data_IF_604905218770
#
_entry.id   IF_604905218770
#
_cell.length_a   1.000
_cell.length_b   1.000
_cell.length_c   1.000
_cell.angle_alpha   90.00
_cell.angle_beta   90.00
_cell.angle_gamma   90.00
#
_symmetry.space_group_name_H-M   'P 1'
#
loop_
_entity.id
_entity.type
_entity.pdbx_description
1 polymer ?
#
# COMPACT_ATOMS: atom_id res chain seq x y z
N UNK A 1 33.89 -10.00 8.19
CA UNK A 1 33.54 -11.64 7.47
C UNK A 1 33.07 -11.55 6.15
N UNK A 2 33.55 -12.41 5.68
CA UNK A 2 32.73 -12.15 4.10
C UNK A 2 31.89 -13.20 4.36
N UNK A 3 30.61 -12.87 3.03
CA UNK A 3 29.91 -13.57 2.40
C UNK A 3 28.74 -13.21 1.12
N UNK A 4 28.15 -14.14 1.03
CA UNK A 4 26.95 -13.75 -0.34
C UNK A 4 26.33 -13.33 -0.46
N UNK A 5 25.80 -12.72 -1.25
CA UNK A 5 24.64 -12.20 -1.63
C UNK A 5 24.21 -13.29 -2.64
N UNK A 6 22.46 -13.65 -2.28
CA UNK A 6 22.07 -14.46 -2.96
C UNK A 6 20.37 -13.90 -3.23
N UNK A 7 20.52 -13.89 -4.08
CA UNK A 7 18.84 -13.74 -5.14
C UNK A 7 17.89 -15.21 -5.32
N UNK A 8 17.38 -15.82 -4.46
CA UNK A 8 17.07 -17.81 -4.60
C UNK A 8 18.45 -17.87 -4.63
N UNK A 9 18.67 -18.88 -5.72
CA UNK A 9 19.84 -19.61 -5.71
C UNK A 9 20.69 -18.76 -6.34
N UNK A 10 20.36 -17.63 -7.25
CA UNK A 10 21.43 -16.58 -8.12
C UNK A 10 22.15 -16.23 -7.17
N UNK A 11 23.84 -16.44 -7.21
CA UNK A 11 24.54 -15.41 -6.75
C UNK A 11 24.79 -14.28 -7.14
N UNK A 12 24.58 -13.18 -6.29
CA UNK A 12 24.63 -12.13 -6.65
C UNK A 12 25.72 -11.27 -6.94
N UNK A 13 26.57 -10.99 -5.55
CA UNK A 13 27.79 -10.70 -5.35
C UNK A 13 28.40 -10.96 -4.21
N UNK A 14 29.68 -11.26 -3.91
CA UNK A 14 30.67 -11.68 -2.39
C UNK A 14 31.23 -9.91 -2.18
N UNK A 15 30.84 -9.98 -0.82
CA UNK A 15 30.96 -8.91 0.26
C UNK A 15 31.42 -9.00 1.51
N UNK A 16 31.90 -7.87 2.12
CA UNK A 16 32.68 -7.89 3.68
C UNK A 16 31.50 -7.34 4.56
N UNK A 17 31.52 -7.96 5.36
CA UNK A 17 30.79 -7.28 7.21
C UNK A 17 32.04 -6.62 7.64
N UNK A 18 31.87 -5.23 8.28
CA UNK A 18 32.86 -4.76 9.23
C UNK A 18 32.29 -5.11 10.84
N UNK A 19 32.46 -5.02 11.99
CA UNK A 19 31.96 -5.53 12.75
C UNK A 19 30.90 -5.24 13.79
N UNK A 20 30.14 -4.19 13.16
CA UNK A 20 29.01 -3.48 13.90
C UNK A 20 28.13 -4.35 12.47
N UNK A 21 28.76 -5.82 11.76
CA UNK A 21 27.49 -6.32 10.28
C UNK A 21 27.05 -5.14 9.39
N UNK A 22 27.61 -3.73 9.51
CA UNK A 22 27.39 -3.21 7.99
C UNK A 22 28.69 -3.72 6.88
N UNK A 23 27.94 -3.49 5.47
CA UNK A 23 28.52 -3.69 4.98
C UNK A 23 29.47 -2.75 4.56
N UNK A 24 31.30 -3.67 4.40
CA UNK A 24 32.13 -2.82 4.39
C UNK A 24 32.95 -2.54 3.28
N UNK A 25 32.83 -3.67 2.41
CA UNK A 25 33.42 -3.98 1.10
C UNK A 25 32.63 -4.65 0.03
N UNK A 26 32.48 -4.28 -0.81
CA UNK A 26 32.50 -5.35 -2.08
C UNK A 26 33.38 -5.99 -2.59
N UNK A 27 33.40 -7.28 -2.87
CA UNK A 27 34.57 -8.04 -3.18
C UNK A 27 34.46 -8.30 -5.06
N UNK A 28 33.52 -8.75 -4.88
CA UNK A 28 32.97 -9.41 -6.63
C UNK A 28 31.59 -9.08 -6.85
N UNK A 29 31.17 -8.96 -8.34
CA UNK A 29 29.85 -8.98 -8.68
C UNK A 29 29.53 -10.40 -9.16
N UNK A 30 28.96 -11.34 -9.33
CA UNK A 30 28.40 -12.04 -10.17
C UNK A 30 27.46 -11.91 -11.31
N UNK A 31 26.37 -11.39 -10.83
CA UNK A 31 25.01 -11.34 -11.36
C UNK A 31 24.33 -9.60 -11.38
N UNK A 32 24.40 -9.25 -11.80
CA UNK A 32 24.74 -7.26 -11.44
C UNK A 32 23.21 -7.22 -11.86
N UNK A 33 22.31 -7.49 -12.60
CA UNK A 33 20.78 -7.80 -13.13
C UNK A 33 20.19 -8.18 -11.84
N UNK A 34 20.98 -8.81 -10.71
CA UNK A 34 19.81 -9.35 -9.41
C UNK A 34 19.88 -8.56 -8.37
N UNK A 35 20.74 -7.78 -8.51
CA UNK A 35 21.40 -6.77 -7.40
C UNK A 35 19.77 -6.43 -6.96
N UNK A 36 19.77 -5.88 -5.60
CA UNK A 36 18.66 -4.76 -4.84
C UNK A 36 18.17 -4.24 -5.50
N UNK A 37 17.21 -3.87 -6.01
CA UNK A 37 16.30 -2.62 -6.94
C UNK A 37 16.62 -1.42 -6.58
N UNK A 38 17.20 -0.52 -7.48
CA UNK A 38 17.86 1.32 -6.96
C UNK A 38 19.44 0.89 -6.75
N UNK A 39 19.56 -0.61 -6.34
CA UNK A 39 21.38 -0.23 -5.99
C UNK A 39 22.58 -0.83 -6.39
N UNK A 40 22.35 -0.10 -7.91
CA UNK A 40 22.76 -0.13 -9.01
C UNK A 40 23.18 1.27 -9.18
N UNK A 41 24.76 1.61 -9.78
CA UNK A 41 25.54 2.60 -10.00
C UNK A 41 27.12 2.70 -10.34
N UNK A 42 27.97 3.66 -10.50
CA UNK A 42 29.03 3.34 -10.17
C UNK A 42 29.87 3.41 -8.82
N UNK A 43 30.69 2.01 -8.81
CA UNK A 43 31.65 1.78 -7.80
C UNK A 43 31.21 2.18 -6.49
N UNK A 44 31.32 2.93 -6.06
CA UNK A 44 31.40 4.29 -4.68
C UNK A 44 29.88 4.25 -4.47
N UNK A 45 29.31 4.41 -5.42
CA UNK A 45 27.85 4.91 -5.15
C UNK A 45 26.89 3.32 -4.92
N UNK A 46 27.31 2.30 -5.36
CA UNK A 46 27.04 1.00 -4.93
C UNK A 46 27.07 0.60 -3.84
N UNK A 47 28.53 0.78 -3.45
CA UNK A 47 28.38 0.34 -1.75
C UNK A 47 27.67 1.59 -1.03
N UNK A 48 27.25 2.53 -1.21
CA UNK A 48 26.46 3.40 -0.75
C UNK A 48 24.78 2.66 -0.45
N UNK A 49 24.39 2.74 -1.75
CA UNK A 49 22.60 2.53 -1.77
C UNK A 49 23.18 0.78 -1.55
N UNK A 50 23.97 -0.15 -1.56
CA UNK A 50 23.78 -1.26 -0.78
C UNK A 50 23.80 -1.18 1.24
N UNK A 51 24.18 0.11 1.77
CA UNK A 51 24.29 -0.44 2.69
C UNK A 51 23.29 0.38 3.38
N UNK A 52 22.53 1.33 2.77
CA UNK A 52 21.32 1.77 3.03
C UNK A 52 20.54 0.48 3.26
N UNK A 53 20.12 -0.19 1.76
CA UNK A 53 19.20 -1.37 1.80
C UNK A 53 19.18 -2.57 2.49
N UNK A 54 20.48 -2.60 2.75
CA UNK A 54 21.43 -3.44 3.80
C UNK A 54 20.35 -3.28 5.20
N UNK A 55 20.66 -1.65 5.84
CA UNK A 55 19.87 -0.75 7.00
C UNK A 55 18.48 -1.14 6.76
N UNK A 56 18.20 -0.85 5.55
CA UNK A 56 16.42 -0.93 5.62
C UNK A 56 15.76 -2.05 6.04
N UNK A 57 16.86 -3.31 6.10
CA UNK A 57 16.25 -4.69 6.18
C UNK A 57 16.43 -5.10 8.00
N UNK A 58 16.62 -3.27 8.98
CA UNK A 58 16.99 -3.49 10.18
C UNK A 58 15.47 -3.32 10.51
N UNK A 59 15.09 -3.61 11.82
CA UNK A 59 14.10 -3.46 12.77
C UNK A 59 14.54 -2.12 13.36
N UNK A 60 13.37 -0.76 12.87
CA UNK A 60 13.90 0.69 13.39
C UNK A 60 13.54 0.55 15.21
N UNK A 61 14.81 1.53 15.35
CA UNK A 61 14.99 1.57 16.74
C UNK A 61 13.77 2.99 17.17
N UNK A 62 13.07 3.62 16.30
CA UNK A 62 11.46 3.59 16.63
C UNK A 62 10.59 2.72 17.14
N UNK A 63 10.54 1.37 17.00
CA UNK A 63 9.40 0.45 17.14
C UNK A 63 9.42 0.28 18.53
N UNK A 64 7.81 0.51 19.02
CA UNK A 64 7.36 0.05 19.90
C UNK A 64 8.07 -0.77 21.28
N UNK A 65 8.51 -0.92 22.15
CA UNK A 65 9.10 -2.02 22.63
C UNK A 65 10.97 -2.47 22.48
N UNK A 66 11.01 -1.48 21.03
CA UNK A 66 12.90 -1.99 21.06
C UNK A 66 13.73 -2.03 21.93
N UNK A 67 14.07 -0.82 23.31
CA UNK A 67 15.14 -1.47 24.03
C UNK A 67 14.57 -2.25 24.70
N UNK A 68 13.29 -2.64 25.23
CA UNK A 68 13.48 -3.95 26.39
C UNK A 68 13.23 -4.90 25.70
N UNK A 69 13.00 -5.18 23.96
CA UNK A 69 13.00 -6.35 23.12
C UNK A 69 15.15 -6.51 23.32
N UNK A 70 15.87 -5.60 23.16
CA UNK A 70 17.00 -6.04 22.89
C UNK A 70 17.84 -5.66 24.39
N UNK A 71 17.34 -5.64 25.58
CA UNK A 71 17.95 -6.11 27.18
C UNK A 71 17.67 -7.41 27.10
N UNK A 72 16.39 -7.84 26.34
CA UNK A 72 15.73 -9.68 26.43
C UNK A 72 16.87 -10.53 25.67
N UNK A 73 17.79 -9.76 24.47
CA UNK A 73 18.69 -10.72 23.50
C UNK A 73 20.18 -10.40 23.91
N UNK A 74 20.97 -11.54 23.43
CA UNK A 74 22.44 -11.78 23.68
C UNK A 74 23.25 -10.19 22.76
N UNK A 75 22.84 -9.89 21.50
CA UNK A 75 22.46 -8.74 20.77
C UNK A 75 22.34 -7.81 20.89
N UNK A 76 23.24 -6.26 20.70
CA UNK A 76 23.18 -5.27 21.01
C UNK A 76 22.16 -4.58 19.93
N UNK A 77 22.34 -4.39 18.85
CA UNK A 77 21.50 -4.33 17.73
C UNK A 77 20.74 -5.12 16.29
N UNK A 78 20.27 -4.20 15.83
CA UNK A 78 19.25 -4.99 14.46
C UNK A 78 20.06 -5.63 13.31
N UNK A 79 21.03 -5.43 13.14
CA UNK A 79 22.12 -5.79 12.14
C UNK A 79 22.57 -7.19 12.66
N UNK A 80 22.83 -7.30 13.88
CA UNK A 80 23.47 -8.77 14.24
C UNK A 80 22.16 -9.51 14.22
N UNK A 81 20.38 -9.51 14.11
CA UNK A 81 19.50 -10.46 14.14
C UNK A 81 19.49 -10.59 12.39
N UNK A 82 19.22 -9.81 11.44
CA UNK A 82 19.61 -9.10 10.34
C UNK A 82 20.83 -10.84 9.96
N UNK A 83 21.95 -10.49 10.41
CA UNK A 83 22.82 -11.70 9.94
C UNK A 83 22.61 -12.87 10.19
N UNK A 84 21.97 -13.13 11.66
CA UNK A 84 21.59 -14.49 11.98
C UNK A 84 20.72 -15.25 11.65
N UNK A 85 19.71 -14.37 10.63
CA UNK A 85 18.66 -15.09 9.88
C UNK A 85 18.88 -14.91 8.66
N UNK A 86 19.83 -14.88 8.44
CA UNK A 86 20.72 -15.32 7.10
C UNK A 86 20.19 -13.81 5.76
N UNK A 87 20.00 -12.89 6.73
CA UNK A 87 19.08 -11.86 5.39
C UNK A 87 17.60 -12.15 5.33
N UNK A 88 17.30 -13.08 5.50
CA UNK A 88 15.81 -13.47 4.61
C UNK A 88 14.95 -12.58 5.24
N UNK A 89 13.47 -12.39 4.39
CA UNK A 89 12.49 -11.68 4.85
C UNK A 89 11.70 -12.29 4.30
N UNK A 90 10.35 -11.80 4.24
CA UNK A 90 8.90 -12.18 3.73
C UNK A 90 8.73 -10.99 2.28
N UNK A 91 9.29 -10.32 2.16
CA UNK A 91 9.17 -8.75 1.63
C UNK A 91 9.78 -9.40 0.06
N UNK A 92 10.87 -9.99 -0.13
CA UNK A 92 11.46 -10.26 -1.04
C UNK A 92 12.46 -11.68 -0.94
N UNK A 93 13.18 -12.10 -1.73
CA UNK A 93 13.93 -13.36 -2.25
C UNK A 93 15.33 -13.40 -1.84
N UNK A 94 15.97 -12.26 -1.10
CA UNK A 94 17.22 -11.73 -1.18
C UNK A 94 17.86 -12.63 0.40
N UNK A 95 18.69 -12.85 -0.07
CA UNK A 95 19.82 -14.00 1.37
C UNK A 95 20.84 -13.86 1.27
N UNK A 96 21.51 -13.62 2.63
CA UNK A 96 23.37 -14.31 2.40
C UNK A 96 23.45 -15.23 3.19
N UNK A 97 24.95 -16.15 2.68
CA UNK A 97 25.65 -17.04 3.51
C UNK A 97 27.02 -17.06 3.33
N UNK A 98 27.76 -17.73 3.84
CA UNK A 98 29.00 -17.78 3.61
C UNK A 98 29.26 -18.88 2.63
N UNK A 99 30.74 -17.92 1.58
CA UNK A 99 31.10 -18.76 0.64
C UNK A 99 31.86 -19.91 0.70
N UNK A 100 31.29 -20.97 1.55
CA UNK A 100 31.56 -22.53 2.05
C UNK A 100 30.91 -23.32 2.33
N UNK A 101 29.48 -22.69 2.58
CA UNK A 101 28.32 -23.44 2.78
C UNK A 101 27.19 -23.68 1.70
N UNK A 102 26.62 -25.28 1.79
CA UNK A 102 26.31 -25.77 0.49
C UNK A 102 24.56 -25.82 0.73
N UNK A 103 24.26 -24.30 1.04
CA UNK A 103 22.71 -24.14 1.58
C UNK A 103 22.03 -23.35 0.11
N UNK A 104 21.03 -24.33 0.00
CA UNK A 104 19.93 -23.97 -1.49
C UNK A 104 18.67 -22.59 -0.35
N UNK A 105 18.42 -21.95 -1.11
CA UNK A 105 17.26 -20.76 -0.83
C UNK A 105 15.80 -21.84 -0.42
N UNK A 106 15.55 -22.92 -0.95
CA UNK A 106 14.45 -23.63 -0.75
C UNK A 106 14.35 -24.44 0.50
N UNK A 107 16.08 -24.52 1.09
CA UNK A 107 16.10 -24.86 2.64
C UNK A 107 15.97 -23.95 3.71
N UNK A 108 15.59 -22.85 3.40
CA UNK A 108 15.26 -21.90 4.24
C UNK A 108 14.92 -20.86 4.12
N UNK A 109 13.87 -21.01 2.74
CA UNK A 109 13.03 -20.20 2.56
C UNK A 109 11.82 -19.66 3.46
N UNK A 110 11.56 -18.35 4.59
CA UNK A 110 10.47 -18.61 4.92
C UNK A 110 8.84 -18.32 4.20
N UNK A 111 8.96 -18.43 3.13
CA UNK A 111 8.03 -18.88 2.12
C UNK A 111 7.75 -20.10 1.97
N UNK A 112 8.60 -21.17 1.86
CA UNK A 112 8.20 -22.62 2.41
C UNK A 112 8.38 -23.40 3.11
N UNK A 113 9.50 -22.74 4.61
CA UNK A 113 9.39 -23.39 5.64
C UNK A 113 9.18 -22.85 6.41
N UNK A 114 9.17 -23.43 7.66
CA UNK A 114 8.34 -22.73 8.91
C UNK A 114 9.63 -22.32 9.93
N UNK A 115 9.48 -21.49 10.29
CA UNK A 115 10.55 -20.44 11.16
C UNK A 115 9.92 -20.64 12.91
N UNK A 116 10.64 -19.38 13.85
CA UNK A 116 10.48 -19.48 14.85
C UNK A 116 9.29 -18.50 15.50
N UNK A 117 9.59 -18.21 16.40
CA UNK A 117 7.93 -17.44 16.75
C UNK A 117 9.21 -16.55 17.85
N UNK A 118 10.43 -16.82 18.36
CA UNK A 118 10.97 -16.22 19.30
C UNK A 118 11.34 -14.90 19.07
N UNK A 119 12.00 -14.46 18.10
CA UNK A 119 11.87 -12.93 17.82
C UNK A 119 10.87 -11.99 18.09
N UNK A 120 9.82 -12.42 17.57
CA UNK A 120 8.42 -12.27 17.63
C UNK A 120 7.75 -11.81 18.69
N UNK A 121 7.94 -12.79 19.65
CA UNK A 121 7.38 -12.62 20.87
C UNK A 121 8.38 -11.89 21.76
N UNK A 122 9.37 -11.86 21.73
CA UNK A 122 10.25 -10.73 22.50
C UNK A 122 10.22 -9.21 22.27
N UNK A 123 10.03 -9.03 20.68
CA UNK A 123 9.38 -7.76 20.41
C UNK A 123 8.11 -7.35 20.89
N UNK A 124 6.98 -8.31 20.71
CA UNK A 124 5.38 -8.12 21.75
C UNK A 124 5.47 -8.03 23.20
N UNK A 125 6.65 -8.38 24.03
CA UNK A 125 7.28 -8.16 25.26
C UNK A 125 7.10 -8.98 26.36
N UNK A 126 6.73 -10.46 25.52
CA UNK A 126 6.69 -11.86 25.94
C UNK A 126 8.89 -12.29 26.29
N UNK A 127 8.75 -12.74 27.58
CA UNK A 127 9.46 -13.40 28.46
C UNK A 127 9.82 -14.69 27.21
N UNK A 128 11.07 -15.06 27.05
CA UNK A 128 11.55 -16.54 26.86
C UNK A 128 12.59 -17.07 27.39
N UNK A 129 13.04 -18.73 27.53
CA UNK A 129 14.01 -19.10 27.68
C UNK A 129 15.48 -19.29 27.20
N UNK A 130 16.16 -19.46 27.91
CA UNK A 130 17.74 -19.11 27.42
C UNK A 130 18.41 -19.35 26.08
N UNK A 131 17.26 -20.28 25.39
CA UNK A 131 17.72 -20.71 24.12
C UNK A 131 16.83 -20.19 23.26
N UNK A 132 16.88 -18.80 22.33
CA UNK A 132 16.68 -18.33 21.28
C UNK A 132 17.01 -18.52 19.81
N UNK A 133 16.06 -18.60 18.86
CA UNK A 133 16.31 -18.96 17.93
C UNK A 133 15.74 -17.86 16.92
N UNK A 134 16.89 -17.50 16.30
CA UNK A 134 16.75 -16.18 15.26
C UNK A 134 16.14 -16.73 13.58
N UNK A 135 15.92 -17.65 13.63
CA UNK A 135 15.53 -17.99 12.08
C UNK A 135 14.10 -17.92 12.56
N UNK A 136 13.81 -16.46 12.12
CA UNK A 136 12.44 -15.60 11.89
C UNK A 136 12.07 -14.72 11.01
N UNK A 137 11.32 -14.32 10.57
CA UNK A 137 11.01 -13.37 9.72
C UNK A 137 11.00 -11.89 10.29
N UNK A 138 11.00 -11.73 11.46
CA UNK A 138 10.87 -11.16 12.52
C UNK A 138 11.71 -10.47 12.71
N UNK A 139 12.82 -10.95 12.39
CA UNK A 139 14.30 -9.62 12.46
C UNK A 139 14.59 -9.11 11.22
N UNK A 140 13.65 -9.00 10.49
CA UNK A 140 13.92 -8.40 9.25
C UNK A 140 12.62 -7.38 8.83
N UNK A 141 11.61 -7.35 10.19
CA UNK A 141 10.68 -6.56 9.51
C UNK A 141 10.50 -5.24 10.11
N UNK A 142 9.80 -4.45 9.44
CA UNK A 142 10.01 -2.66 9.16
C UNK A 142 8.69 -2.39 9.93
N UNK A 143 8.98 -1.07 10.42
CA UNK A 143 7.91 0.15 10.63
C UNK A 143 7.87 -0.01 12.31
N UNK A 144 6.99 1.01 12.83
CA UNK A 144 6.57 1.11 14.30
C UNK A 144 6.15 0.67 15.20
N UNK A 145 5.22 0.18 14.98
CA UNK A 145 3.95 -0.42 15.47
C UNK A 145 4.27 -2.60 16.38
N UNK A 146 4.06 -2.69 17.24
CA UNK A 146 4.49 -3.97 17.30
C UNK A 146 3.82 -4.76 16.25
N UNK A 147 4.65 -5.89 16.47
CA UNK A 147 4.14 -6.59 14.84
C UNK A 147 5.01 -8.06 14.74
N UNK A 148 4.59 -9.04 14.46
CA UNK A 148 4.91 -10.43 14.36
C UNK A 148 4.17 -11.05 12.93
N UNK A 149 5.61 -12.00 12.77
CA UNK A 149 4.88 -12.98 11.51
C UNK A 149 4.71 -14.01 12.55
N UNK A 150 3.14 -15.47 11.63
CA UNK A 150 2.91 -16.08 11.95
C UNK A 150 2.62 -16.92 11.03
N UNK A 151 3.13 -18.30 11.46
CA UNK A 151 2.24 -19.57 10.26
C UNK A 151 0.88 -19.95 10.62
N UNK A 152 -0.45 -19.57 9.65
CA UNK A 152 -1.35 -20.44 10.78
C UNK A 152 -2.11 -21.04 9.75
N UNK A 153 -2.58 -21.89 9.71
CA UNK A 153 -2.75 -23.43 8.70
C UNK A 153 -2.64 -23.44 7.15
N UNK A 154 -1.17 -23.19 7.34
CA UNK A 154 0.12 -23.29 6.55
C UNK A 154 0.18 -21.79 5.82
N UNK A 155 -0.24 -21.07 6.19
CA UNK A 155 -0.33 -19.58 5.33
C UNK A 155 0.24 -18.56 6.43
N UNK A 156 0.95 -17.51 6.01
CA UNK A 156 2.23 -16.54 6.27
C UNK A 156 1.00 -15.76 6.49
N UNK A 157 0.89 -15.08 7.97
CA UNK A 157 0.17 -13.67 8.39
C UNK A 157 1.01 -12.35 9.06
N UNK A 158 0.73 -11.27 9.34
CA UNK A 158 1.59 -10.48 9.39
C UNK A 158 0.70 -10.08 10.92
N UNK A 159 0.52 -9.93 12.09
CA UNK A 159 -0.24 -9.84 13.22
C UNK A 159 0.60 -8.26 13.58
N UNK A 160 0.03 -7.39 13.41
CA UNK A 160 0.07 -5.67 13.66
C UNK A 160 -0.67 -5.34 15.27
N UNK A 161 -0.03 -4.77 16.10
CA UNK A 161 -0.57 -4.16 17.20
C UNK A 161 -0.84 -2.98 16.96
N UNK A 162 -1.93 -2.45 18.25
CA UNK A 162 -2.11 -0.74 18.11
C UNK A 162 -1.72 0.07 18.92
N UNK A 163 -1.21 1.55 19.04
CA UNK A 163 -0.47 2.04 19.99
C UNK A 163 -1.56 2.32 21.09
N UNK A 164 -1.38 1.59 22.18
CA UNK A 164 -1.89 1.79 23.83
C UNK A 164 -2.52 3.15 23.62
N UNK A 165 -3.49 3.83 25.12
CA UNK A 165 -4.07 2.81 25.75
C UNK A 165 -5.64 2.46 24.64
N UNK A 166 -5.63 2.96 23.21
CA UNK A 166 -6.77 2.58 22.82
C UNK A 166 -6.53 1.61 21.37
N UNK A 167 -5.48 1.26 20.75
CA UNK A 167 -5.17 0.70 19.83
C UNK A 167 -6.28 0.94 18.58
N UNK A 168 -6.62 2.19 18.10
CA UNK A 168 -7.38 2.16 17.19
C UNK A 168 -6.63 1.66 15.77
N UNK A 169 -5.52 2.00 15.51
CA UNK A 169 -5.05 1.30 14.24
C UNK A 169 -5.29 -0.03 13.81
N UNK A 170 -5.80 -1.09 14.85
CA UNK A 170 -6.49 -2.19 14.82
C UNK A 170 -7.81 -2.34 14.09
N UNK A 171 -8.88 -1.40 14.25
CA UNK A 171 -10.01 -0.95 13.71
C UNK A 171 -9.84 -0.16 12.62
N UNK A 172 -8.99 0.39 12.34
CA UNK A 172 -9.08 1.53 11.08
C UNK A 172 -8.33 0.61 10.19
N UNK A 173 -7.96 -0.24 10.02
CA UNK A 173 -7.25 -1.27 9.54
C UNK A 173 -8.39 -2.14 8.87
N UNK A 174 -9.11 -2.82 9.59
CA UNK A 174 -10.18 -3.61 9.19
C UNK A 174 -11.42 -2.52 8.46
N UNK A 175 -11.50 -1.62 8.82
CA UNK A 175 -12.57 -0.90 8.61
C UNK A 175 -12.11 -0.07 7.02
N UNK A 176 -10.54 0.13 6.46
CA UNK A 176 -9.91 0.24 5.95
C UNK A 176 -9.85 -0.61 4.69
N UNK A 177 -9.90 -1.71 5.07
CA UNK A 177 -10.11 -3.08 4.39
C UNK A 177 -11.69 -3.30 4.20
N UNK A 178 -12.32 -3.26 4.95
CA UNK A 178 -14.04 -3.17 4.58
C UNK A 178 -14.22 -2.40 3.43
N UNK A 179 -13.93 -0.95 3.45
CA UNK A 179 -14.52 -0.03 2.52
C UNK A 179 -13.60 0.04 1.43
N UNK A 180 -12.84 -0.78 1.30
CA UNK A 180 -12.04 -1.01 -0.14
C UNK A 180 -12.71 -2.14 -1.14
N UNK A 181 -13.11 -3.49 0.08
CA UNK A 181 -13.59 -4.46 -0.69
C UNK A 181 -15.42 -4.01 -1.33
N UNK A 182 -15.94 -3.14 -0.28
CA UNK A 182 -17.38 -2.67 -0.85
C UNK A 182 -17.10 -1.55 -2.38
N UNK A 183 -16.23 -1.13 -2.12
CA UNK A 183 -15.34 -0.27 -3.48
C UNK A 183 -15.33 -1.08 -4.79
N UNK A 184 -15.03 -2.48 -4.21
CA UNK A 184 -13.78 -3.20 -5.27
C UNK A 184 -12.52 -2.68 -5.44
N UNK A 185 -11.76 -1.78 -4.66
CA UNK A 185 -10.48 -2.06 -4.94
C UNK A 185 -9.07 -3.07 -4.34
N UNK A 186 -8.86 -2.72 -5.03
CA UNK A 186 -7.13 -4.16 -5.07
C UNK A 186 -6.63 -3.38 -3.40
N UNK A 187 -6.64 -4.28 -2.46
CA UNK A 187 -6.01 -4.27 -1.13
C UNK A 187 -6.05 -5.61 -0.28
N UNK A 188 -5.12 -5.27 0.53
CA UNK A 188 -4.61 -6.73 1.80
C UNK A 188 -5.93 -6.06 2.67
N UNK A 189 -6.60 -7.94 2.98
CA UNK A 189 -7.49 -7.53 3.68
C UNK A 189 -7.33 -8.04 5.36
N UNK A 190 -7.63 -7.18 6.31
CA UNK A 190 -7.62 -7.33 7.78
C UNK A 190 -8.84 -8.06 8.51
N UNK A 191 -8.21 -8.61 9.56
CA UNK A 191 -9.32 -9.29 10.40
C UNK A 191 -8.85 -8.94 11.61
N UNK A 192 -9.71 -9.08 12.58
CA UNK A 192 -9.52 -8.47 13.99
C UNK A 192 -9.13 -10.34 14.76
N UNK A 193 -8.00 -10.31 15.33
CA UNK A 193 -7.47 -11.51 15.55
C UNK A 193 -6.80 -11.42 17.46
N UNK A 194 -6.82 -12.38 18.29
CA UNK A 194 -6.22 -12.03 19.66
C UNK A 194 -4.93 -13.42 19.56
N UNK A 195 -4.04 -12.97 20.08
CA UNK A 195 -2.78 -13.85 19.83
C UNK A 195 -2.35 -13.70 21.56
N UNK A 196 -2.54 -14.90 22.49
CA UNK A 196 -1.91 -14.68 24.11
C UNK A 196 -2.36 -13.84 24.75
N UNK A 197 -3.82 -13.66 24.89
CA UNK A 197 -4.65 -12.14 25.21
C UNK A 197 -4.11 -11.14 24.62
N UNK A 198 -3.57 -10.47 23.66
CA UNK A 198 -2.96 -9.70 22.92
C UNK A 198 -4.00 -9.13 21.72
N UNK A 199 -4.43 -8.15 21.60
CA UNK A 199 -5.44 -7.87 20.48
C UNK A 199 -4.23 -7.61 18.70
N UNK A 200 -4.71 -7.82 18.15
CA UNK A 200 -3.82 -7.63 16.70
C UNK A 200 -4.70 -7.41 15.64
N UNK A 201 -4.72 -6.70 14.59
CA UNK A 201 -5.08 -7.17 13.29
C UNK A 201 -4.16 -8.26 12.89
N UNK A 202 -4.57 -9.03 11.80
CA UNK A 202 -3.83 -9.71 10.85
C UNK A 202 -4.22 -9.55 9.55
N UNK A 203 -3.00 -9.97 8.48
CA UNK A 203 -3.45 -9.57 7.09
C UNK A 203 -2.37 -11.02 6.89
N UNK A 204 -3.06 -11.78 5.53
CA UNK A 204 -2.16 -12.68 4.69
C UNK A 204 -0.79 -11.95 3.92
N UNK A 205 0.30 -12.40 4.30
CA UNK A 205 1.30 -12.08 3.30
C UNK A 205 1.10 -12.25 1.72
N UNK A 206 1.34 -10.91 1.35
CA UNK A 206 0.68 -10.38 -0.37
C UNK A 206 1.64 -10.78 -1.38
N UNK A 207 3.00 -10.85 -1.11
CA UNK A 207 3.90 -11.19 -1.41
C UNK A 207 4.60 -12.46 -1.75
N UNK A 208 4.54 -13.10 -2.82
CA UNK A 208 4.39 -14.72 -2.79
C UNK A 208 5.67 -15.10 -3.36
N UNK A 209 6.24 -16.40 -3.28
CA UNK A 209 7.35 -17.34 -3.23
C UNK A 209 8.32 -16.88 -4.30
N UNK A 210 7.63 -16.58 -5.34
CA UNK A 210 8.42 -15.49 -6.67
C UNK A 210 8.85 -14.25 -6.75
N UNK A 211 8.34 -13.30 -5.91
CA UNK A 211 7.92 -12.64 -5.74
C UNK A 211 9.17 -11.44 -4.90
N UNK A 212 9.34 -10.21 -6.02
CA UNK A 212 9.96 -9.40 -4.54
C UNK A 212 8.81 -8.03 -4.32
N UNK A 213 9.14 -7.55 -3.09
CA UNK A 213 7.69 -6.32 -3.13
C UNK A 213 9.23 -5.00 -3.51
N UNK A 214 9.07 -4.06 -4.06
CA UNK A 214 9.64 -2.73 -4.33
C UNK A 214 9.31 -1.53 -3.99
N UNK A 215 9.74 -1.10 -3.03
CA UNK A 215 8.89 -0.20 -2.71
C UNK A 215 8.71 1.26 -3.51
N UNK A 216 7.93 2.47 -3.50
CA UNK A 216 8.15 3.08 -3.86
C UNK A 216 8.84 4.11 -3.24
N UNK A 217 9.71 3.81 -2.48
CA UNK A 217 10.89 4.99 -2.38
C UNK A 217 11.84 4.07 -3.23
N UNK A 218 11.93 2.93 -2.97
CA UNK A 218 13.34 2.36 -4.29
C UNK A 218 13.15 2.71 -5.72
N UNK A 219 11.46 2.65 -6.02
CA UNK A 219 11.30 3.37 -7.34
C UNK A 219 11.88 5.09 -7.55
N UNK A 220 11.61 5.86 -6.55
CA UNK A 220 11.93 6.94 -6.78
C UNK A 220 14.08 7.11 -6.73
N UNK A 221 14.28 6.14 -5.86
CA UNK A 221 15.55 6.27 -5.84
C UNK A 221 16.35 5.88 -7.23
N UNK A 222 15.44 4.48 -8.41
CA UNK A 222 16.23 4.52 -9.30
C UNK A 222 16.39 5.39 -10.37
N UNK A 223 15.93 6.84 -10.33
CA UNK A 223 15.71 7.74 -11.00
C UNK A 223 15.41 9.01 -10.44
N UNK A 224 16.32 10.11 -10.99
CA UNK A 224 16.84 11.38 -10.92
C UNK A 224 15.52 11.90 -11.44
N UNK A 225 14.39 12.53 -10.24
CA UNK A 225 12.94 13.65 -11.18
C UNK A 225 13.51 14.83 -11.52
N UNK A 226 13.20 15.35 -12.38
CA UNK A 226 13.44 16.72 -13.15
C UNK A 226 12.42 17.68 -12.76
N UNK A 227 13.36 19.07 -12.25
CA UNK A 227 12.55 20.50 -11.06
C UNK A 227 11.50 20.96 -11.27
N UNK A 228 10.91 20.64 -12.85
CA UNK A 228 9.79 21.09 -13.39
C UNK A 228 8.93 19.87 -13.35
N UNK A 229 8.69 18.46 -13.76
CA UNK A 229 8.13 17.61 -13.21
C UNK A 229 7.56 17.26 -11.50
N UNK A 230 6.07 17.07 -11.64
CA UNK A 230 5.48 16.82 -10.26
C UNK A 230 5.86 15.61 -9.37
N UNK A 231 5.75 15.23 -8.24
CA UNK A 231 6.18 13.78 -7.95
C UNK A 231 5.17 12.65 -8.24
N UNK A 232 3.80 13.11 -8.79
CA UNK A 232 3.23 12.50 -9.29
C UNK A 232 3.42 11.96 -10.84
N UNK A 233 3.69 12.46 -11.67
CA UNK A 233 4.34 12.56 -12.86
C UNK A 233 5.58 11.75 -12.99
N UNK A 234 6.31 12.14 -12.40
CA UNK A 234 7.64 11.34 -12.05
C UNK A 234 7.17 9.92 -11.73
N UNK A 235 6.32 9.83 -10.98
CA UNK A 235 5.93 8.11 -10.44
C UNK A 235 5.42 7.42 -11.63
N UNK A 236 4.11 8.01 -12.38
CA UNK A 236 4.07 7.38 -13.39
C UNK A 236 4.87 7.45 -14.33
N UNK A 237 5.77 8.20 -14.96
CA UNK A 237 7.04 7.94 -15.57
C UNK A 237 7.75 6.96 -15.37
N UNK A 238 7.95 6.75 -14.11
CA UNK A 238 8.80 5.73 -13.97
C UNK A 238 7.69 3.95 -14.01
N UNK A 239 5.96 4.30 -13.61
CA UNK A 239 5.63 2.83 -13.61
C UNK A 239 5.73 2.56 -15.50
N UNK A 240 5.71 3.94 -16.13
CA UNK A 240 5.60 3.23 -17.52
C UNK A 240 6.68 2.90 -18.13
N UNK A 241 8.12 3.41 -17.76
CA UNK A 241 9.57 2.64 -18.24
C UNK A 241 9.84 1.33 -17.36
N UNK A 242 8.83 0.63 -16.45
CA UNK A 242 9.07 -0.56 -15.89
C UNK A 242 7.49 -1.13 -16.53
N UNK A 243 6.80 -1.09 -17.54
CA UNK A 243 5.95 -1.41 -18.18
C UNK A 243 4.47 -1.68 -17.18
N UNK A 244 4.66 -0.80 -16.24
CA UNK A 244 3.11 -0.96 -15.37
C UNK A 244 2.55 0.55 -15.66
N UNK A 245 2.66 0.90 -16.95
CA UNK A 245 1.10 2.50 -17.42
C UNK A 245 -0.11 2.31 -17.19
N UNK A 246 -0.57 0.49 -17.17
CA UNK A 246 -2.06 0.58 -17.19
C UNK A 246 -2.38 0.49 -15.65
N UNK A 247 -1.49 0.64 -14.41
CA UNK A 247 -1.80 0.60 -13.04
C UNK A 247 -2.30 2.05 -12.72
N UNK A 248 -2.21 2.92 -13.29
CA UNK A 248 -1.93 4.26 -13.24
C UNK A 248 -3.56 4.66 -12.17
N UNK A 249 -5.10 3.91 -12.34
CA UNK A 249 -5.98 4.14 -11.69
C UNK A 249 -5.57 3.22 -10.47
N UNK A 250 -5.10 2.44 -9.88
CA UNK A 250 -4.69 1.57 -8.91
C UNK A 250 -4.02 2.65 -7.91
N UNK A 251 -3.22 3.52 -8.44
CA UNK A 251 -2.46 5.01 -7.76
C UNK A 251 -3.63 5.53 -7.25
N UNK A 252 -4.61 6.17 -8.25
CA UNK A 252 -5.58 7.17 -7.93
C UNK A 252 -6.71 6.77 -7.18
N UNK A 253 -7.08 5.19 -6.67
CA UNK A 253 -7.59 4.42 -6.46
C UNK A 253 -6.74 4.70 -4.82
N UNK A 254 -5.40 4.32 -4.43
CA UNK A 254 -5.11 4.33 -3.75
C UNK A 254 -5.17 6.23 -2.23
N UNK A 255 -4.93 6.73 -3.75
CA UNK A 255 -4.92 8.59 -3.26
C UNK A 255 -6.45 9.09 -2.83
N UNK A 256 -7.31 8.14 -3.42
CA UNK A 256 -8.59 8.30 -3.14
C UNK A 256 -9.38 7.49 -1.79
N UNK A 257 -8.61 6.77 -1.39
CA UNK A 257 -8.85 5.69 -0.43
C UNK A 257 -8.83 6.56 0.83
N UNK A 258 -6.94 7.28 0.72
CA UNK A 258 -6.44 7.75 1.42
C UNK A 258 -6.88 9.34 2.27
N UNK A 259 -7.24 9.48 0.81
CA UNK A 259 -8.75 10.98 0.95
C UNK A 259 -9.92 11.06 2.31
N UNK A 260 -10.37 9.78 1.75
CA UNK A 260 -11.58 9.00 2.04
C UNK A 260 -11.11 8.80 4.00
N UNK A 261 -10.76 8.25 4.17
CA UNK A 261 -10.13 7.56 5.63
C UNK A 261 -9.39 8.75 6.41
N UNK A 262 -8.59 10.10 5.43
CA UNK A 262 -7.87 11.03 6.29
C UNK A 262 -6.49 9.87 6.48
N UNK A 263 -5.98 9.20 5.71
CA UNK A 263 -4.49 8.82 6.34
C UNK A 263 -3.53 9.76 6.56
N UNK A 264 -2.56 9.43 7.34
CA UNK A 264 -1.92 10.40 7.32
C UNK A 264 -0.44 10.04 7.55
N UNK A 265 -0.64 8.47 7.03
CA UNK A 265 0.85 7.73 6.87
C UNK A 265 1.40 7.02 6.17
N UNK A 266 0.87 7.79 4.69
CA UNK A 266 1.08 7.34 3.24
C UNK A 266 2.38 7.64 3.14
N UNK A 267 3.29 6.94 3.49
CA UNK A 267 5.15 7.25 3.08
C UNK A 267 5.36 6.13 2.22
N UNK A 268 6.38 6.45 1.36
CA UNK A 268 7.05 6.16 0.09
C UNK A 268 7.19 4.67 0.02
N UNK A 269 7.00 3.75 1.65
CA UNK A 269 7.60 2.29 1.52
C UNK A 269 6.25 1.51 1.93
N UNK A 270 5.00 2.60 2.04
CA UNK A 270 3.31 1.99 2.36
C UNK A 270 2.49 1.78 0.98
N UNK A 271 3.81 1.61 -0.39
CA UNK A 271 3.21 1.51 -1.61
C UNK A 271 4.39 1.52 -2.54
N UNK A 272 4.20 0.21 -3.64
CA UNK A 272 5.29 -0.01 -4.19
C UNK A 272 4.37 -1.03 -5.34
N UNK A 273 5.53 -1.74 -6.02
CA UNK A 273 5.40 -2.63 -7.15
C UNK A 273 5.76 -3.90 -6.75
N UNK A 274 5.25 -5.35 -7.47
CA UNK A 274 5.66 -6.52 -7.50
C UNK A 274 6.18 -6.75 -8.19
N UNK A 275 7.49 -7.57 -8.75
CA UNK A 275 8.25 -7.79 -9.45
C UNK A 275 8.77 -9.41 -9.39
N UNK A 276 8.64 -9.78 -10.54
CA UNK A 276 8.90 -11.44 -10.34
C UNK A 276 10.82 -11.93 -10.21
N UNK A 277 10.61 -12.43 -9.20
CA UNK A 277 12.19 -12.88 -8.70
C UNK A 277 13.11 -13.30 -9.65
N UNK A 278 12.70 -13.88 -10.45
CA UNK A 278 13.39 -15.12 -11.40
C UNK A 278 13.96 -14.25 -13.00
N UNK A 279 12.27 -13.23 -13.60
CA UNK A 279 12.77 -12.62 -14.97
C UNK A 279 12.95 -11.37 -14.47
N UNK A 280 13.21 -10.80 -13.03
CA UNK A 280 12.72 -9.25 -13.02
C UNK A 280 12.25 -8.45 -13.55
N UNK A 281 10.65 -8.78 -14.21
CA UNK A 281 9.70 -7.92 -14.66
C UNK A 281 9.07 -7.82 -13.56
N UNK A 282 8.49 -6.56 -13.95
CA UNK A 282 7.42 -5.67 -12.84
C UNK A 282 5.97 -6.14 -13.64
N UNK A 283 5.31 -6.93 -12.47
CA UNK A 283 4.05 -7.64 -12.81
C UNK A 283 2.44 -6.82 -12.54
N UNK A 284 2.72 -6.01 -11.23
CA UNK A 284 1.55 -5.12 -10.99
C UNK A 284 2.51 -4.07 -9.93
N UNK A 285 0.93 -3.16 -9.44
CA UNK A 285 0.94 -2.69 -8.33
C UNK A 285 1.17 -3.24 -7.54
N UNK A 286 1.62 -3.10 -5.93
CA UNK A 286 1.40 -3.62 -4.86
C UNK A 286 -0.71 -3.81 -4.27
N UNK A 287 -1.14 -4.18 -3.59
CA UNK A 287 -2.29 -4.07 -2.81
C UNK A 287 -2.53 -2.70 -2.33
N UNK A 288 -3.84 -2.03 -1.94
CA UNK A 288 -2.89 -1.48 -1.19
C UNK A 288 -3.27 -1.81 0.30
N UNK A 289 -1.99 -1.74 0.90
CA UNK A 289 -1.70 -1.40 2.84
C UNK A 289 -1.57 -0.39 3.51
N UNK A 290 -1.36 -1.17 4.94
CA UNK A 290 -0.68 -0.05 6.06
C UNK A 290 -1.70 1.13 5.80
N UNK A 291 -2.93 1.33 6.35
CA UNK A 291 -4.04 1.86 6.48
C UNK A 291 -4.27 2.44 7.74
N UNK A 292 -3.83 2.08 8.49
CA UNK A 292 -4.37 2.04 10.39
C UNK A 292 -3.69 3.44 10.59
N UNK A 293 -3.12 4.23 9.73
CA UNK A 293 -3.03 6.04 10.56
C UNK A 293 -4.03 6.61 9.90
N UNK A 294 -4.78 6.10 9.89
CA UNK A 294 -6.07 7.37 9.17
C UNK A 294 -7.44 6.89 10.20
N UNK A 295 -8.52 7.63 10.11
CA UNK A 295 -9.37 7.59 10.99
C UNK A 295 -9.03 8.69 12.31
N UNK A 296 -8.04 9.32 12.18
CA UNK A 296 -8.09 10.44 13.34
C UNK A 296 -7.40 9.25 14.40
N UNK A 297 -6.37 8.43 14.22
CA UNK A 297 -5.94 7.16 14.96
C UNK A 297 -5.94 7.93 16.54
N UNK A 298 -5.05 9.00 16.32
CA UNK A 298 -4.31 9.77 17.39
C UNK A 298 -5.23 11.12 17.90
N UNK A 299 -6.30 10.81 17.37
CA UNK A 299 -7.34 12.34 17.97
C UNK A 299 -8.29 11.56 18.96
N UNK A 300 -8.53 12.55 20.02
CA UNK A 300 -9.73 12.68 20.31
C UNK A 300 -10.93 12.02 20.01
N UNK A 301 -12.14 11.73 20.35
CA UNK A 301 -13.35 11.59 19.50
C UNK A 301 -14.11 12.83 19.46
N UNK A 302 -13.51 14.18 19.86
CA UNK A 302 -14.38 15.47 19.83
C UNK A 302 -13.46 16.00 18.68
N UNK A 303 -12.36 15.90 18.89
CA UNK A 303 -11.18 16.46 17.42
C UNK A 303 -11.72 15.57 16.11
N UNK A 304 -11.95 14.22 16.53
CA UNK A 304 -12.36 13.57 14.86
C UNK A 304 -13.99 13.88 14.32
N UNK A 305 -14.52 14.58 15.48
CA UNK A 305 -16.00 14.31 15.23
C UNK A 305 -15.72 15.89 14.56
N UNK A 306 -15.28 16.82 14.68
CA UNK A 306 -14.72 18.35 13.78
C UNK A 306 -13.65 18.67 13.46
N UNK A 307 -12.88 17.37 13.01
CA UNK A 307 -11.81 17.96 11.89
C UNK A 307 -12.08 17.64 10.22
N UNK A 308 -12.05 18.66 9.55
CA UNK A 308 -12.27 18.79 8.37
C UNK A 308 -10.76 18.60 7.48
N UNK A 309 -9.83 18.57 7.88
CA UNK A 309 -8.49 18.59 6.67
C UNK A 309 -7.69 17.87 7.62
N UNK A 310 -7.03 17.06 6.89
CA UNK A 310 -5.43 16.11 7.23
C UNK A 310 -4.50 16.70 6.05
N UNK A 311 -3.44 17.03 6.83
CA UNK A 311 -2.49 17.63 6.08
C UNK A 311 -0.82 16.31 6.39
N UNK A 312 -1.41 15.29 5.30
CA UNK A 312 -0.56 14.43 4.45
C UNK A 312 -0.55 13.39 3.10
N UNK A 313 0.31 13.63 2.05
CA UNK A 313 0.19 13.08 0.87
C UNK A 313 1.28 12.49 0.68
N UNK A 314 1.52 11.61 -0.25
CA UNK A 314 2.64 10.77 -0.60
C UNK A 314 3.27 11.61 -1.65
N UNK A 315 2.90 12.63 -2.59
CA UNK A 315 3.39 13.10 -3.60
C UNK A 315 3.92 14.53 -3.13
N UNK A 316 4.13 14.89 -1.89
CA UNK A 316 4.57 16.03 -1.33
C UNK A 316 3.29 17.17 -1.58
N UNK A 317 2.06 17.21 -1.68
CA UNK A 317 1.05 18.13 -1.50
C UNK A 317 1.36 18.34 -0.01
N UNK A 318 0.39 19.29 0.48
CA UNK A 318 -0.04 19.69 1.67
C UNK A 318 -1.19 19.76 2.06
N UNK A 319 -1.94 19.21 1.27
CA UNK A 319 -3.26 18.90 1.25
C UNK A 319 -4.14 18.11 0.93
N UNK A 320 -4.80 17.60 1.73
CA UNK A 320 -5.57 15.95 0.93
C UNK A 320 -6.64 16.36 0.00
N UNK A 321 -7.25 17.53 -0.37
CA UNK A 321 -7.64 17.61 -1.49
C UNK A 321 -6.96 18.23 -2.58
N UNK A 322 -5.69 18.37 -2.21
CA UNK A 322 -4.81 18.04 -3.98
C UNK A 322 -5.20 16.54 -4.31
N UNK A 323 -4.95 15.60 -3.50
CA UNK A 323 -5.40 13.92 -4.14
C UNK A 323 -6.59 13.64 -5.03
N UNK A 324 -7.58 14.62 -4.39
CA UNK A 324 -8.53 14.86 -5.81
C UNK A 324 -8.43 15.47 -7.05
N UNK A 325 -7.61 16.19 -6.66
CA UNK A 325 -7.05 16.38 -8.21
C UNK A 325 -6.44 15.83 -8.75
N UNK A 326 -5.39 14.72 -8.45
CA UNK A 326 -4.59 14.10 -9.40
C UNK A 326 -5.55 12.79 -9.82
N UNK A 327 -6.62 12.65 -9.23
CA UNK A 327 -8.02 11.49 -10.16
C UNK A 327 -8.51 12.39 -11.04
N UNK A 328 -7.52 11.74 -12.61
CA UNK A 328 -8.31 12.60 -14.11
C UNK A 328 -9.39 11.81 -14.22
N UNK A 329 -9.48 10.40 -14.07
CA UNK A 329 -10.56 9.17 -14.47
C UNK A 329 -11.25 8.63 -12.82
N UNK A 330 -12.53 9.27 -12.83
CA UNK A 330 -12.95 8.98 -11.47
C UNK A 330 -14.87 7.99 -11.67
N UNK A 331 -14.92 7.78 -12.93
CA UNK A 331 -15.64 6.61 -13.42
C UNK A 331 -15.48 5.41 -12.66
N UNK A 332 -14.95 4.83 -11.59
CA UNK A 332 -14.43 3.24 -11.22
C UNK A 332 -15.14 3.75 -9.91
N UNK A 333 -15.22 5.12 -9.09
CA UNK A 333 -15.68 5.56 -7.62
C UNK A 333 -17.35 5.20 -8.00
N UNK A 334 -17.37 3.89 -7.52
CA UNK A 334 -19.07 3.65 -7.19
C UNK A 334 -19.54 4.63 -6.37
N UNK A 335 -20.05 5.55 -6.64
CA UNK A 335 -20.80 6.89 -5.65
C UNK A 335 -22.52 6.33 -5.21
N UNK A 336 -22.99 5.36 -5.32
CA UNK A 336 -23.82 4.58 -4.47
C UNK A 336 -23.35 4.03 -3.58
N UNK A 337 -22.58 2.91 -3.79
CA UNK A 337 -21.84 2.48 -2.68
C UNK A 337 -20.96 3.73 -1.28
N UNK A 338 -20.85 4.16 -2.27
CA UNK A 338 -19.72 5.65 -1.19
C UNK A 338 -21.24 6.05 -0.44
N UNK A 339 -22.63 6.22 -0.34
CA UNK A 339 -23.69 6.62 0.91
C UNK A 339 -23.78 5.29 1.16
N UNK A 340 -23.74 4.27 1.17
CA UNK A 340 -24.28 3.47 2.35
C UNK A 340 -22.96 2.88 3.17
N UNK A 341 -21.38 3.38 3.10
CA UNK A 341 -20.35 3.01 4.24
C UNK A 341 -20.51 3.66 5.29
N UNK A 342 -21.42 4.88 5.60
CA UNK A 342 -21.19 5.32 7.04
C UNK A 342 -21.98 4.52 7.43
N UNK A 343 -22.91 3.67 7.40
CA UNK A 343 -24.66 3.04 7.94
C UNK A 343 -23.39 1.61 8.28
N UNK A 344 -22.81 1.07 7.04
CA UNK A 344 -22.07 -0.13 6.98
C UNK A 344 -20.81 -0.17 7.72
N UNK A 345 -20.37 0.84 7.85
CA UNK A 345 -18.99 1.16 8.92
C UNK A 345 -19.76 1.33 10.48
N UNK A 346 -20.92 1.83 11.03
CA UNK A 346 -21.83 1.96 12.05
C UNK A 346 -22.59 0.70 12.36
N UNK A 347 -22.69 -0.31 11.61
CA UNK A 347 -22.55 -1.72 12.04
C UNK A 347 -21.60 -2.74 11.97
N UNK A 348 -20.76 -2.47 11.56
CA UNK A 348 -19.30 -3.06 11.71
C UNK A 348 -18.88 -2.90 13.08
N UNK A 349 -18.88 -1.44 13.73
CA UNK A 349 -18.55 -1.08 14.81
C UNK A 349 -19.29 -1.27 16.14
N UNK A 350 -20.50 -1.68 15.84
CA UNK A 350 -20.89 -2.46 16.86
C UNK A 350 -20.76 -3.83 17.42
N UNK A 351 -20.19 -4.09 16.39
CA UNK A 351 -19.72 -5.33 16.57
C UNK A 351 -18.40 -5.85 17.16
N UNK A 352 -17.85 -4.45 17.62
CA UNK A 352 -16.23 -4.20 18.45
C UNK A 352 -16.59 -3.08 19.41
N UNK A 353 -17.88 -3.33 20.05
CA UNK A 353 -18.32 -2.56 21.37
C UNK A 353 -17.72 -2.36 22.65
N UNK A 354 -16.95 -4.05 22.19
CA UNK A 354 -16.16 -4.02 23.66
C UNK A 354 -14.60 -3.66 23.70
N UNK A 355 -14.55 -2.79 22.69
CA UNK A 355 -13.09 -2.26 21.79
C UNK A 355 -12.95 -0.58 21.62
N UNK A 356 -14.17 -0.63 21.01
CA UNK A 356 -14.57 0.84 19.86
C UNK A 356 -16.13 1.66 20.99
N UNK A 357 -15.67 2.41 21.86
CA UNK A 357 -16.92 3.33 22.47
C UNK A 357 -17.65 3.98 21.35
N UNK A 358 -19.08 3.69 21.71
CA UNK A 358 -20.36 4.33 21.11
C UNK A 358 -19.39 6.49 20.75
N UNK A 359 -19.32 6.54 21.34
CA UNK A 359 -18.50 8.11 21.24
C UNK A 359 -17.81 7.73 19.49
N UNK A 360 -16.31 7.02 20.05
CA UNK A 360 -15.81 7.14 19.15
C UNK A 360 -16.25 6.50 17.59
N UNK A 361 -16.82 5.49 17.67
CA UNK A 361 -17.94 4.66 16.71
C UNK A 361 -18.83 6.05 15.98
N UNK A 362 -19.73 6.86 16.55
CA UNK A 362 -20.18 8.09 16.51
C UNK A 362 -19.44 9.26 15.32
N UNK A 363 -18.46 9.22 16.15
CA UNK A 363 -16.70 10.40 15.66
C UNK A 363 -16.46 9.65 14.52
N UNK A 364 -16.46 8.57 14.43
CA UNK A 364 -15.55 8.16 12.81
C UNK A 364 -17.10 8.06 11.40
N UNK A 365 -18.55 7.80 12.05
CA UNK A 365 -19.21 8.03 11.12
C UNK A 365 -19.68 9.18 10.55
N UNK A 366 -19.22 10.12 11.45
CA UNK A 366 -19.64 11.73 11.44
C UNK A 366 -18.89 12.13 10.58
N UNK A 367 -17.47 11.54 11.16
CA UNK A 367 -16.13 11.70 9.82
C UNK A 367 -16.08 11.09 8.54
N UNK A 368 -16.58 10.07 8.25
CA UNK A 368 -17.15 9.23 7.09
C UNK A 368 -17.87 10.03 6.22
N UNK A 369 -18.95 10.13 6.95
CA UNK A 369 -20.07 11.36 6.31
C UNK A 369 -19.97 12.59 5.75
N UNK A 370 -18.81 13.02 6.73
CA UNK A 370 -18.05 14.95 5.78
C UNK A 370 -17.61 14.60 4.66
N UNK A 371 -16.60 13.48 4.96
CA UNK A 371 -15.56 13.33 3.37
C UNK A 371 -16.39 12.76 2.13
N UNK A 372 -16.94 11.89 2.57
CA UNK A 372 -18.11 11.41 1.27
C UNK A 372 -19.20 12.76 0.90
N UNK A 373 -19.47 13.52 1.86
CA UNK A 373 -20.06 15.12 1.28
C UNK A 373 -19.26 15.69 0.65
N UNK A 374 -17.63 15.51 0.90
CA UNK A 374 -17.57 16.53 0.37
C UNK A 374 -16.28 15.91 -0.87
N UNK A 375 -16.26 14.61 -1.63
CA UNK A 375 -16.38 13.94 -2.58
C UNK A 375 -17.19 14.31 -3.73
N UNK A 376 -18.30 13.67 -3.17
CA UNK A 376 -19.69 14.52 -4.23
C UNK A 376 -19.28 15.92 -4.47
N UNK A 377 -19.30 16.70 -3.23
CA UNK A 377 -19.42 18.81 -3.85
C UNK A 377 -18.29 18.19 -4.96
N UNK A 378 -17.16 17.96 -4.31
CA UNK A 378 -15.52 18.32 -5.69
C UNK A 378 -15.96 17.43 -6.73
N UNK A 379 -16.63 16.52 -7.10
CA UNK A 379 -17.15 15.80 -8.51
C UNK A 379 -18.15 16.10 -9.29
N UNK A 380 -19.22 17.31 -8.02
CA UNK A 380 -19.93 17.96 -8.89
C UNK A 380 -21.38 16.64 -8.96
N UNK A 381 -21.31 15.93 -8.14
CA UNK A 381 -22.42 14.61 -8.42
C UNK A 381 -23.49 14.84 -7.44
N UNK A 382 -24.73 15.99 -7.95
CA UNK A 382 -26.17 15.92 -7.03
C UNK A 382 -26.16 14.47 -6.70
N UNK A 383 -26.91 14.94 -5.53
CA UNK A 383 -28.25 13.50 -5.18
C UNK A 383 -28.73 13.64 -5.74
N UNK A 384 -28.96 12.30 -6.13
CA UNK A 384 -30.10 12.01 -6.97
C UNK A 384 -31.90 12.45 -6.03
N UNK A 385 -32.04 13.09 -6.83
CA UNK A 385 -33.57 13.67 -6.74
C UNK A 385 -34.17 12.03 -7.16
N UNK A 386 -35.18 12.00 -6.46
CA UNK A 386 -36.47 10.82 -6.69
C UNK A 386 -36.65 10.60 -7.79
N UNK A 387 -37.33 9.93 -8.61
CA UNK A 387 -37.98 9.25 -9.80
C UNK A 387 -38.93 10.11 -10.65
N UNK A 388 -38.35 10.68 -11.25
CA UNK A 388 -39.53 11.90 -11.79
C UNK A 388 -38.86 12.87 -12.62
N UNK A 389 -38.50 12.65 -13.74
CA UNK A 389 -38.50 13.61 -14.80
C UNK A 389 -36.58 13.83 -14.67
N UNK A 390 -36.11 13.26 -15.63
CA UNK A 390 -34.85 12.90 -16.41
C UNK A 390 -34.67 14.29 -17.19
N UNK A 391 -34.33 15.32 -16.75
CA UNK A 391 -34.17 16.75 -17.59
C UNK A 391 -33.18 16.66 -18.02
N UNK A 392 -32.56 16.21 -19.94
CA UNK A 392 -31.36 16.43 -20.05
C UNK A 392 -30.88 18.20 -20.97
N UNK A 393 -29.53 17.95 -20.61
CA UNK A 393 -29.12 19.55 -20.87
C UNK A 393 -29.08 19.23 -22.27
N UNK A 394 -28.69 20.54 -22.98
CA UNK A 394 -28.38 20.29 -24.39
C UNK A 394 -27.18 19.23 -25.45
N UNK A 395 -25.69 19.40 -24.22
CA UNK A 395 -25.26 18.91 -23.99
C UNK A 395 -25.31 17.53 -24.17
N UNK A 396 -26.04 16.50 -23.40
CA UNK A 396 -26.45 15.43 -22.89
C UNK A 396 -27.20 14.86 -23.91
N UNK A 397 -28.25 15.35 -24.75
CA UNK A 397 -29.36 15.09 -26.21
C UNK A 397 -28.37 15.09 -26.72
N UNK A 398 -27.28 15.76 -27.07
CA UNK A 398 -26.51 15.94 -28.36
C UNK A 398 -25.69 14.59 -28.40
N UNK A 399 -24.86 14.08 -27.14
CA UNK A 399 -24.04 13.05 -27.31
C UNK A 399 -24.82 11.88 -27.14
N UNK A 400 -26.18 11.78 -26.74
CA UNK A 400 -26.94 10.47 -26.65
C UNK A 400 -27.06 10.54 -28.07
N UNK A 401 -27.60 11.56 -29.56
CA UNK A 401 -27.96 11.36 -30.31
C UNK A 401 -26.51 11.18 -31.25
N UNK A 402 -25.84 11.21 -30.91
CA UNK A 402 -24.68 11.18 -31.64
C UNK A 402 -24.09 9.37 -31.34
N UNK A 403 -24.42 8.91 -30.47
CA UNK A 403 -24.42 7.68 -29.98
C UNK A 403 -25.37 7.00 -30.67
N UNK A 404 -26.18 7.23 -30.73
CA UNK A 404 -27.74 6.66 -31.91
C UNK A 404 -26.73 6.88 -33.22
N UNK A 405 -26.29 7.84 -33.89
CA UNK A 405 -25.64 7.79 -34.78
C UNK A 405 -24.81 6.75 -35.09
N UNK A 406 -23.78 6.09 -34.23
CA UNK A 406 -22.52 5.49 -34.24
C UNK A 406 -22.72 4.45 -33.41
N UNK A 407 -23.75 3.44 -33.69
CA UNK A 407 -23.55 1.94 -33.62
C UNK A 407 -23.85 2.16 -32.01
N UNK A 408 -24.63 2.94 -31.10
CA UNK A 408 -24.92 2.88 -29.89
C UNK A 408 -23.62 3.39 -28.36
N UNK A 409 -22.34 3.49 -29.42
CA UNK A 409 -20.91 3.34 -29.13
C UNK A 409 -20.24 5.35 -29.16
N UNK A 410 -19.56 5.18 -28.26
CA UNK A 410 -18.60 6.29 -28.47
C UNK A 410 -17.11 5.93 -27.47
N UNK A 411 -16.38 6.23 -28.68
CA UNK A 411 -14.89 5.52 -27.98
C UNK A 411 -13.84 6.83 -27.52
N UNK A 412 -14.12 7.90 -27.70
CA UNK A 412 -13.36 8.84 -27.79
C UNK A 412 -14.05 10.31 -26.91
N UNK A 413 -13.64 10.80 -26.22
CA UNK A 413 -14.60 12.27 -25.51
C UNK A 413 -14.29 13.23 -26.51
N UNK A 414 -12.91 13.23 -26.69
CA UNK A 414 -12.29 14.12 -27.64
C UNK A 414 -13.35 14.77 -28.83
N UNK A 415 -13.81 13.51 -29.38
CA UNK A 415 -15.01 13.67 -30.56
C UNK A 415 -15.92 14.62 -30.12
N UNK A 416 -17.02 14.62 -29.24
CA UNK A 416 -17.82 15.17 -28.15
C UNK A 416 -16.87 16.71 -28.14
N UNK A 417 -16.08 16.80 -27.68
CA UNK A 417 -15.49 17.89 -27.18
C UNK A 417 -15.28 19.26 -28.40
N UNK A 418 -15.14 18.33 -29.75
CA UNK A 418 -14.57 19.02 -31.19
C UNK A 418 -15.98 19.40 -31.76
N UNK A 419 -17.05 18.22 -31.47
CA UNK A 419 -18.15 18.93 -32.60
C UNK A 419 -18.88 19.73 -31.93
N UNK A 420 -18.83 19.82 -30.54
CA UNK A 420 -19.90 20.75 -29.74
C UNK A 420 -19.00 21.99 -29.22
N UNK A 421 -17.97 22.36 -29.29
CA UNK A 421 -17.01 23.74 -29.48
C UNK A 421 -16.78 23.49 -28.00
N UNK A 422 -16.51 22.29 -26.96
CA UNK A 422 -16.60 22.23 -25.53
C UNK A 422 -15.19 21.73 -24.82
N UNK A 423 -14.69 22.01 -23.64
CA UNK A 423 -13.59 21.44 -23.71
C UNK A 423 -13.88 19.81 -22.78
N UNK A 424 -12.75 19.35 -22.93
CA UNK A 424 -12.94 17.50 -22.53
C UNK A 424 -13.82 17.88 -21.15
N UNK A 425 -13.24 18.42 -20.08
CA UNK A 425 -14.30 18.13 -18.79
C UNK A 425 -15.17 18.56 -18.68
N UNK A 426 -15.75 19.56 -19.78
CA UNK A 426 -17.43 19.65 -20.06
C UNK A 426 -18.29 18.32 -20.60
N UNK A 427 -17.69 17.67 -21.53
CA UNK A 427 -17.67 16.36 -22.65
C UNK A 427 -17.98 15.40 -21.25
N UNK A 428 -16.96 15.35 -20.62
CA UNK A 428 -16.25 14.40 -19.87
C UNK A 428 -17.73 14.19 -18.65
N UNK A 429 -17.94 15.35 -18.32
CA UNK A 429 -19.29 15.54 -17.26
C UNK A 429 -20.75 15.42 -17.25
N UNK A 430 -20.83 15.69 -19.02
CA UNK A 430 -22.09 15.47 -19.67
C UNK A 430 -22.14 14.04 -19.61
N UNK A 431 -20.92 13.44 -20.19
CA UNK A 431 -21.55 11.38 -20.27
C UNK A 431 -21.09 10.96 -18.82
N UNK A 432 -20.55 11.74 -17.65
CA UNK A 432 -20.57 11.19 -16.33
C UNK A 432 -22.31 11.40 -16.17
N UNK A 433 -23.10 12.24 -16.24
CA UNK A 433 -24.16 12.69 -16.21
C UNK A 433 -25.51 11.41 -16.50
N UNK A 434 -24.83 11.18 -18.19
CA UNK A 434 -26.02 9.75 -18.80
C UNK A 434 -25.37 8.65 -17.81
N UNK A 435 -24.06 8.62 -17.35
CA UNK A 435 -24.33 7.74 -16.68
C UNK A 435 -25.42 7.45 -15.28
N UNK A 436 -25.03 8.73 -14.85
CA UNK A 436 -25.83 8.83 -13.43
C UNK A 436 -27.31 8.69 -13.43
N UNK A 437 -27.28 9.18 -14.72
CA UNK A 437 -28.96 8.78 -15.54
C UNK A 437 -29.03 7.42 -15.55
N UNK A 438 -28.22 6.39 -16.10
CA UNK A 438 -28.63 4.88 -16.61
C UNK A 438 -28.88 4.87 -18.49
N UNK A 439 -28.15 6.03 -18.63
CA UNK A 439 -28.64 6.22 -19.88
C UNK A 439 -27.56 5.67 -20.90
N UNK A 440 -26.33 5.81 -20.41
CA UNK A 440 -25.32 5.04 -21.06
C UNK A 440 -24.69 4.34 -19.56
N UNK A 441 -23.56 3.40 -20.44
CA UNK A 441 -22.74 2.58 -19.50
C UNK A 441 -21.29 2.40 -19.96
N UNK A 442 -20.00 2.41 -19.02
CA UNK A 442 -18.83 2.19 -19.50
C UNK A 442 -18.53 0.97 -19.92
N UNK A 443 -18.06 0.44 -21.19
CA UNK A 443 -17.67 -0.89 -21.52
C UNK A 443 -16.28 -1.27 -22.00
N UNK A 444 -15.55 -2.02 -21.23
CA UNK A 444 -13.98 -2.29 -21.42
C UNK A 444 -13.26 -1.85 -20.40
N UNK A 445 -11.35 -2.04 -20.80
CA UNK A 445 -10.42 -1.04 -19.98
C UNK A 445 -10.32 0.19 -19.86
N UNK A 446 -9.39 0.97 -19.07
CA UNK A 446 -9.40 2.10 -18.76
C UNK A 446 -8.92 2.78 -19.79
N UNK A 447 -8.34 2.01 -21.08
CA UNK A 447 -7.26 2.71 -21.70
C UNK A 447 -7.73 2.52 -23.71
N UNK A 448 -8.98 1.59 -23.28
CA UNK A 448 -9.19 0.69 -24.67
C UNK A 448 -11.00 0.76 -24.37
N UNK A 449 -11.66 1.11 -23.24
CA UNK A 449 -12.83 1.54 -23.11
C UNK A 449 -13.70 2.62 -23.79
N UNK A 450 -14.95 2.25 -24.06
CA UNK A 450 -16.05 2.62 -24.84
C UNK A 450 -16.49 2.98 -23.98
N UNK A 451 -17.78 3.91 -24.35
CA UNK A 451 -19.44 4.43 -23.92
C UNK A 451 -20.42 3.47 -24.62
N UNK A 452 -21.37 3.00 -24.27
CA UNK A 452 -22.34 2.15 -24.48
C UNK A 452 -23.68 3.07 -24.15
N UNK A 453 -24.58 3.27 -25.33
CA UNK A 453 -25.79 3.71 -24.78
C UNK A 453 -26.55 2.18 -24.76
N UNK A 454 -27.47 2.62 -23.49
CA UNK A 454 -28.31 1.33 -22.84
C UNK A 454 -29.39 1.03 -22.83
#
# INVERSE_FOLDING_TARGET
MELLLMHKDIRVMRFTLDENNSIKNIVEFYNREHMPFSTEGSSNNNLFKLKEWWNDRCIPVTRDNYTKAFESLPEDDSLSLVVKSNGLSLTDQYWIKKTDEDIKYDDISFFSNKFSNDIGDIFIGKKRGKTISYYSPDSTSTGNLKKRWKIINGKRYLLKAGTKPHQYEIFNEIIASKIMSMLDIDHVDYELTTDEGMLFCRSLNFVYYNEDFVSAYQLFKSENKQNNVSYYDHFLSILKKIGLEDYEMQIEQMLFIDYLLGNTDRHLNNFGVIRDAKTLEFVRVAPIFDTGSCLGYNLSDDELSKINHVDWMPFMSKKHTDQLSLIEDYFWIKFDILQAIPFQINELLKQYSDYVSDKRRKAIVSFLTRRINMIFRYFNIEKELSDDDVELTSLEQGILNYMKSHNNRLDDLRVISTKYGVVYLTAYRAIRSLVSKRLVRRSGATKNGCWILL
#
